data_IF_517620316233
#
_entry.id   IF_517620316233
#
_cell.length_a   1.000
_cell.length_b   1.000
_cell.length_c   1.000
_cell.angle_alpha   90.00
_cell.angle_beta   90.00
_cell.angle_gamma   90.00
#
_symmetry.space_group_name_H-M   'P 1'
#
loop_
_entity.id
_entity.type
_entity.pdbx_description
1 polymer ?
#
# COMPACT_ATOMS: atom_id res chain seq x y z
N UNK A 1 3.23 -3.35 25.28
CA UNK A 1 2.23 -2.41 25.35
C UNK A 1 2.50 -1.43 23.97
N UNK A 2 1.36 -1.63 23.07
CA UNK A 2 2.00 -1.22 21.41
C UNK A 2 1.16 -0.03 21.67
N UNK A 3 1.75 1.71 20.86
CA UNK A 3 1.55 2.76 21.12
C UNK A 3 1.44 2.93 19.94
N UNK A 4 1.17 1.84 18.94
CA UNK A 4 0.83 1.55 17.26
C UNK A 4 -0.60 2.51 17.36
N UNK A 5 -0.96 3.31 16.51
CA UNK A 5 -1.77 3.81 16.07
C UNK A 5 -2.63 3.93 14.76
N UNK A 6 -3.53 3.00 14.19
CA UNK A 6 -3.68 3.71 12.28
C UNK A 6 -4.72 4.69 11.88
N UNK A 7 -4.42 5.38 11.00
CA UNK A 7 -5.83 6.54 10.86
C UNK A 7 -5.93 6.51 9.26
N UNK A 8 -7.11 6.59 9.07
CA UNK A 8 -7.27 7.03 7.92
C UNK A 8 -7.40 8.92 6.95
N UNK A 9 -7.02 9.27 7.86
CA UNK A 9 -6.89 10.89 7.83
C UNK A 9 -5.57 11.10 6.78
N UNK A 10 -5.54 11.26 5.93
CA UNK A 10 -4.83 11.57 4.90
C UNK A 10 -4.07 13.08 5.16
N UNK A 11 -4.73 13.98 6.11
CA UNK A 11 -3.83 14.88 6.56
C UNK A 11 -2.67 14.57 7.35
N UNK A 12 -2.48 13.60 8.08
CA UNK A 12 -1.35 13.19 9.09
C UNK A 12 -0.60 12.47 8.10
N UNK A 13 -0.81 12.04 7.10
CA UNK A 13 0.44 10.83 6.31
C UNK A 13 1.43 12.19 5.68
N UNK A 14 2.94 11.78 6.29
CA UNK A 14 4.12 12.23 6.11
C UNK A 14 4.17 11.58 4.01
N UNK A 15 4.27 12.91 3.42
CA UNK A 15 4.37 12.60 2.02
C UNK A 15 5.79 12.16 1.73
N UNK A 16 6.44 13.45 2.28
CA UNK A 16 7.95 13.19 2.20
C UNK A 16 8.90 11.85 2.13
N UNK A 17 8.56 11.34 3.17
CA UNK A 17 8.68 10.08 4.24
C UNK A 17 8.54 9.23 3.20
N UNK A 18 6.95 9.04 2.71
CA UNK A 18 6.65 8.32 2.16
C UNK A 18 6.86 8.45 0.73
N UNK A 19 7.28 8.91 0.14
CA UNK A 19 7.99 9.60 -0.92
C UNK A 19 9.52 8.73 -0.95
N UNK A 20 9.70 9.37 0.02
CA UNK A 20 11.77 8.19 0.51
C UNK A 20 11.39 7.14 0.26
N UNK A 21 11.14 6.46 0.92
CA UNK A 21 10.59 5.72 1.47
C UNK A 21 10.71 4.50 -0.07
N UNK A 22 9.52 4.89 -0.80
CA UNK A 22 8.97 4.35 -1.97
C UNK A 22 10.09 4.41 -3.50
N UNK A 23 10.39 5.29 -3.64
CA UNK A 23 11.38 5.91 -4.30
C UNK A 23 12.90 4.56 -4.35
N UNK A 24 12.71 4.27 -3.22
CA UNK A 24 13.78 3.35 -2.49
C UNK A 24 13.52 1.82 -2.77
N UNK A 25 12.22 1.19 -2.94
CA UNK A 25 11.58 0.26 -3.21
C UNK A 25 12.11 -0.33 -4.17
N UNK A 26 12.38 -2.17 -4.87
CA UNK A 26 11.77 -2.57 -5.70
C UNK A 26 10.81 -2.69 -6.74
N UNK A 27 9.84 -2.08 -6.10
CA UNK A 27 8.33 -1.79 -7.16
C UNK A 27 8.01 -0.66 -7.84
N UNK A 28 8.71 0.16 -7.29
CA UNK A 28 9.07 1.54 -8.29
C UNK A 28 9.59 2.37 -6.93
N UNK A 29 10.93 1.73 -7.88
CA UNK A 29 12.05 2.51 -8.04
C UNK A 29 12.42 3.73 -8.62
N UNK A 30 13.00 4.90 -8.07
CA UNK A 30 12.61 6.50 -8.67
C UNK A 30 11.29 7.20 -8.45
N UNK A 31 10.24 6.47 -8.20
CA UNK A 31 9.15 7.07 -8.06
C UNK A 31 9.19 9.22 -7.89
N UNK A 32 8.63 9.67 -8.99
CA UNK A 32 8.86 11.35 -8.55
C UNK A 32 7.36 11.42 -7.46
N UNK A 33 7.92 12.18 -6.43
CA UNK A 33 7.16 12.97 -5.83
C UNK A 33 5.43 13.23 -6.08
N UNK A 34 5.43 14.22 -7.43
CA UNK A 34 4.25 14.08 -7.42
C UNK A 34 3.60 12.75 -8.11
N UNK A 35 3.83 11.97 -8.35
CA UNK A 35 3.45 10.69 -8.86
C UNK A 35 2.69 10.04 -7.47
N UNK A 36 3.32 10.44 -6.46
CA UNK A 36 2.93 10.26 -5.07
C UNK A 36 1.59 10.30 -4.34
N UNK A 37 2.12 11.72 -4.46
CA UNK A 37 1.23 12.95 -4.34
C UNK A 37 -0.26 12.55 -5.10
N UNK A 38 -0.33 12.15 -6.19
CA UNK A 38 -1.32 12.01 -6.92
C UNK A 38 -1.79 10.30 -7.18
N UNK A 39 -0.91 9.56 -6.44
CA UNK A 39 -1.65 8.40 -5.98
C UNK A 39 -2.17 8.36 -4.70
N UNK A 40 -1.83 9.07 -3.64
CA UNK A 40 -2.69 8.51 -2.46
C UNK A 40 -3.56 10.03 -2.71
N UNK A 41 -3.80 10.77 -2.90
CA UNK A 41 -5.02 11.64 -3.37
C UNK A 41 -6.28 11.07 -3.59
N UNK A 42 -5.78 9.95 -4.81
CA UNK A 42 -6.85 9.08 -6.03
C UNK A 42 -6.98 7.53 -4.63
N UNK A 43 -6.49 7.37 -3.73
CA UNK A 43 -6.59 6.48 -3.07
C UNK A 43 -7.20 6.25 -1.66
N UNK A 44 -7.71 4.74 -1.46
CA UNK A 44 -7.80 4.81 0.17
C UNK A 44 -6.58 4.42 0.65
N UNK A 45 -6.20 5.75 1.94
CA UNK A 45 -4.63 5.13 2.29
C UNK A 45 -4.74 5.50 4.19
N UNK A 46 -4.35 4.41 4.04
CA UNK A 46 -3.78 4.02 5.60
C UNK A 46 -2.18 4.17 6.05
N UNK A 47 -2.33 5.37 7.25
CA UNK A 47 -0.97 5.00 8.13
C UNK A 47 -0.87 4.41 9.29
N UNK A 48 0.13 4.27 9.67
CA UNK A 48 0.62 3.81 10.98
C UNK A 48 1.48 4.64 11.84
N UNK A 49 1.04 5.16 12.97
CA UNK A 49 1.94 5.76 13.71
C UNK A 49 2.23 5.40 15.15
N UNK A 50 3.47 5.92 15.67
CA UNK A 50 3.73 5.80 17.37
C UNK A 50 4.71 7.05 17.24
N UNK A 51 3.84 7.60 18.17
CA UNK A 51 3.93 8.54 19.41
C UNK A 51 3.79 9.80 18.49
N UNK A 52 2.77 9.50 17.41
CA UNK A 52 2.56 10.66 16.22
C UNK A 52 3.61 10.65 14.92
N UNK A 53 4.29 9.73 15.21
CA UNK A 53 5.50 9.91 13.66
C UNK A 53 4.63 8.62 12.95
N UNK A 54 4.85 8.59 11.54
CA UNK A 54 4.72 8.07 10.59
C UNK A 54 5.39 6.40 10.54
N UNK A 55 5.15 5.13 10.80
CA UNK A 55 6.46 4.39 10.71
C UNK A 55 5.80 3.21 9.42
N UNK A 56 4.62 3.06 8.90
CA UNK A 56 3.61 2.68 8.15
C UNK A 56 2.68 3.44 7.47
N UNK A 57 2.52 2.42 5.94
CA UNK A 57 1.91 2.73 5.29
C UNK A 57 1.06 1.70 4.15
N UNK A 58 -0.03 1.92 3.83
CA UNK A 58 -1.01 0.88 2.54
C UNK A 58 -1.73 1.99 2.13
N UNK A 59 -1.95 1.60 1.01
CA UNK A 59 -2.35 2.15 -0.19
C UNK A 59 -3.64 1.12 -0.90
N UNK A 60 -4.41 1.80 -0.94
CA UNK A 60 -5.64 0.48 -1.50
C UNK A 60 -6.33 1.74 -2.73
N UNK A 61 -6.13 0.99 -4.49
CA UNK A 61 -6.69 1.48 -5.37
C UNK A 61 -8.19 1.29 -5.79
N UNK A 62 -9.02 1.36 -5.36
CA UNK A 62 -10.50 1.05 -5.35
C UNK A 62 -11.52 2.07 -5.66
N UNK A 63 -12.38 1.46 -6.25
CA UNK A 63 -13.89 2.14 -7.01
C UNK A 63 -14.72 2.17 -5.47
N UNK A 64 -14.35 1.74 -4.68
CA UNK A 64 -14.89 1.74 -2.92
C UNK A 64 -16.44 0.59 -3.26
N UNK A 65 -16.44 0.27 -4.26
CA UNK A 65 -18.16 -0.40 -4.63
C UNK A 65 -17.42 -2.52 -5.08
N UNK A 66 -16.87 -2.50 -6.35
CA UNK A 66 -16.08 -3.79 -6.95
C UNK A 66 -14.84 -4.33 -6.84
N UNK A 67 -13.83 -3.62 -6.63
CA UNK A 67 -12.64 -3.96 -6.64
C UNK A 67 -11.43 -2.98 -5.93
N UNK A 68 -10.54 -3.43 -5.60
CA UNK A 68 -9.41 -3.21 -4.88
C UNK A 68 -7.94 -3.76 -5.30
N UNK A 69 -6.63 -2.77 -5.82
CA UNK A 69 -5.75 -3.14 -5.75
C UNK A 69 -4.58 -3.25 -4.24
N UNK A 70 -4.29 -3.85 -4.06
CA UNK A 70 -3.28 -3.35 -2.74
C UNK A 70 -2.18 -2.96 -3.06
N UNK A 71 -1.51 -1.73 -2.56
CA UNK A 71 -0.32 -1.64 -3.30
C UNK A 71 0.76 -0.45 -2.05
N UNK A 72 1.52 -0.32 -1.99
CA UNK A 72 2.68 0.22 -1.10
C UNK A 72 2.81 -0.09 0.16
N UNK A 73 2.40 -1.18 0.93
CA UNK A 73 2.28 -1.61 1.83
C UNK A 73 4.19 -1.72 2.32
N UNK A 74 4.33 -1.14 3.30
CA UNK A 74 5.67 -0.94 4.24
C UNK A 74 5.13 -0.45 5.57
N UNK A 75 6.40 -1.16 6.46
CA UNK A 75 6.80 -0.44 7.39
C UNK A 75 8.13 -0.27 7.30
N UNK A 76 8.86 0.61 8.54
CA UNK A 76 10.10 1.64 8.07
C UNK A 76 10.71 0.38 8.93
N UNK A 77 11.99 0.11 8.53
CA UNK A 77 12.86 -1.00 8.94
C UNK A 77 13.27 -1.05 10.70
N UNK A 78 13.61 0.19 11.05
CA UNK A 78 13.25 0.15 12.56
C UNK A 78 12.08 -0.59 13.50
N UNK A 79 11.22 -0.53 13.04
CA UNK A 79 9.86 -1.16 13.28
C UNK A 79 9.50 -2.84 12.79
N UNK A 80 10.30 -3.27 12.02
CA UNK A 80 10.31 -4.46 11.57
C UNK A 80 9.86 -5.62 12.49
N UNK A 81 9.90 -7.10 12.37
CA UNK A 81 9.10 -7.55 13.36
C UNK A 81 8.21 -7.41 14.71
N UNK A 82 7.63 -6.03 14.74
CA UNK A 82 6.97 -6.22 15.72
C UNK A 82 5.15 -6.72 15.69
N UNK A 83 5.26 -6.81 14.37
CA UNK A 83 3.44 -7.23 13.95
C UNK A 83 2.93 -6.30 13.26
N UNK A 84 3.35 -5.01 12.93
CA UNK A 84 2.67 -4.02 12.56
C UNK A 84 2.11 -3.80 11.25
N UNK A 85 2.75 -4.89 10.37
CA UNK A 85 1.78 -4.47 9.30
C UNK A 85 0.25 -5.57 9.24
N UNK A 86 0.82 -6.38 10.14
CA UNK A 86 -0.58 -7.26 10.45
C UNK A 86 -1.69 -6.10 10.89
N UNK A 87 -1.15 -5.60 12.22
CA UNK A 87 -1.96 -4.72 12.59
C UNK A 87 -2.78 -3.64 11.56
N UNK A 88 -1.54 -2.88 10.61
CA UNK A 88 -1.80 -1.97 9.84
C UNK A 88 -3.02 -2.54 9.14
N UNK A 89 -2.78 -3.98 8.30
CA UNK A 89 -4.04 -4.46 7.60
C UNK A 89 -4.97 -5.09 7.89
N UNK A 90 -5.09 -5.45 9.42
CA UNK A 90 -6.68 -5.92 9.79
C UNK A 90 -6.99 -4.68 10.43
N UNK A 91 -6.54 -3.12 10.53
CA UNK A 91 -7.13 -1.83 9.94
C UNK A 91 -7.82 -1.64 9.40
N UNK A 92 -7.00 -1.71 8.03
CA UNK A 92 -7.51 -1.74 6.78
C UNK A 92 -8.69 -2.27 5.89
N UNK A 93 -8.41 -3.96 6.60
CA UNK A 93 -9.54 -4.59 6.14
C UNK A 93 -10.80 -4.50 6.91
N UNK A 94 -10.97 -3.89 8.00
CA UNK A 94 -11.92 -3.35 8.77
C UNK A 94 -12.82 -1.76 8.16
N UNK A 95 -12.27 -1.17 7.10
CA UNK A 95 -13.24 -0.23 6.56
C UNK A 95 -14.01 -0.24 5.86
N UNK A 96 -15.30 0.54 6.27
CA UNK A 96 -16.60 0.21 5.25
C UNK A 96 -16.55 0.30 4.16
N UNK A 97 -15.81 0.35 2.96
CA UNK A 97 -15.68 0.63 1.82
C UNK A 97 -14.56 -0.16 1.25
N UNK A 98 -14.54 -1.20 1.94
CA UNK A 98 -13.54 -2.65 1.83
C UNK A 98 -14.87 -3.99 1.57
N UNK A 99 -16.06 -3.44 2.47
CA UNK A 99 -16.21 -4.68 2.58
C UNK A 99 -17.54 -4.40 1.46
N UNK A 100 -17.87 -5.81 0.56
CA UNK A 100 -18.15 -6.38 -0.48
C UNK A 100 -17.93 -6.44 -1.19
N UNK A 101 -16.71 -6.05 -1.70
CA UNK A 101 -15.84 -5.66 -2.61
C UNK A 101 -15.73 -6.98 -3.40
N UNK A 102 -15.81 -7.28 -4.74
CA UNK A 102 -15.71 -8.65 -5.41
C UNK A 102 -14.60 -9.23 -5.18
N UNK A 103 -13.18 -8.89 -5.76
CA UNK A 103 -12.37 -8.75 -6.10
C UNK A 103 -11.04 -8.02 -5.48
N UNK A 104 -10.15 -8.20 -4.61
CA UNK A 104 -8.91 -7.39 -4.27
C UNK A 104 -7.78 -8.21 -5.29
N UNK A 105 -6.96 -7.36 -5.36
CA UNK A 105 -5.57 -8.14 -5.77
C UNK A 105 -4.46 -7.41 -5.77
N UNK A 106 -2.93 -8.31 -5.04
CA UNK A 106 -2.47 -7.65 -4.82
C UNK A 106 -1.20 -8.34 -5.55
N UNK A 107 0.28 -7.82 -5.67
CA UNK A 107 1.55 -8.44 -6.39
C UNK A 107 2.39 -8.36 -5.41
N UNK A 108 3.14 -9.85 -4.73
CA UNK A 108 4.07 -9.71 -4.08
C UNK A 108 5.02 -9.99 -4.19
N UNK A 109 6.54 -10.36 -3.73
CA UNK A 109 7.48 -11.13 -4.41
C UNK A 109 8.02 -12.26 -3.01
N UNK A 110 7.64 -12.04 -1.99
CA UNK A 110 8.05 -12.55 -0.66
C UNK A 110 7.47 -11.93 0.49
N UNK A 111 6.50 -12.36 0.29
CA UNK A 111 4.82 -11.73 1.49
C UNK A 111 3.80 -12.35 1.82
N UNK A 112 3.84 -13.61 0.73
CA UNK A 112 2.41 -14.12 0.40
C UNK A 112 1.79 -14.57 1.81
N UNK A 113 2.84 -15.16 2.37
CA UNK A 113 2.89 -15.99 3.99
C UNK A 113 1.28 -14.68 5.07
N UNK A 114 1.73 -13.58 4.75
CA UNK A 114 1.65 -12.68 5.38
C UNK A 114 0.18 -12.32 4.61
N UNK A 115 0.20 -12.05 3.88
CA UNK A 115 -1.49 -11.96 2.93
C UNK A 115 -2.23 -13.21 3.16
N UNK A 116 -2.24 -14.62 2.86
CA UNK A 116 -2.77 -15.38 2.98
C UNK A 116 -3.54 -15.33 4.16
N UNK A 117 -2.98 -14.72 5.65
CA UNK A 117 -3.80 -14.89 6.75
C UNK A 117 -4.61 -13.90 6.58
N UNK A 118 -4.85 -12.59 5.44
CA UNK A 118 -6.34 -12.01 5.23
C UNK A 118 -6.96 -12.66 4.33
N UNK A 119 -7.03 -14.00 3.75
CA UNK A 119 -7.73 -14.39 2.52
C UNK A 119 -7.25 -14.20 0.96
N UNK A 120 -5.93 -13.44 0.90
CA UNK A 120 -5.61 -13.98 -0.24
C UNK A 120 -5.26 -15.09 -0.47
N UNK A 121 -5.25 -15.83 -1.88
CA UNK A 121 -5.03 -16.69 -2.52
C UNK A 121 -4.24 -16.75 -3.91
N UNK A 122 -3.52 -17.77 -4.38
CA UNK A 122 -3.21 -17.30 -5.95
C UNK A 122 -4.25 -17.53 -6.66
N UNK A 123 -3.77 -16.68 -7.18
CA UNK A 123 -5.43 -16.51 -8.82
C UNK A 123 -5.50 -17.94 -9.29
N UNK A 124 -6.90 -17.82 -9.16
CA UNK A 124 -7.67 -19.10 -9.27
C UNK A 124 -7.25 -19.25 -11.53
N UNK A 125 -7.45 -18.04 -12.15
CA UNK A 125 -7.49 -18.25 -13.17
C UNK A 125 -5.93 -17.77 -13.68
N UNK A 126 -4.67 -17.42 -13.22
CA UNK A 126 -3.51 -16.22 -13.81
C UNK A 126 -3.58 -16.11 -15.22
N UNK A 127 -3.81 -17.11 -15.94
CA UNK A 127 -3.97 -16.69 -17.54
C UNK A 127 -4.88 -15.69 -18.43
N UNK A 128 -5.87 -15.17 -16.92
CA UNK A 128 -7.01 -14.39 -17.70
C UNK A 128 -6.47 -12.92 -17.25
N UNK A 129 -5.52 -12.45 -16.16
CA UNK A 129 -4.80 -11.55 -16.32
C UNK A 129 -3.73 -11.09 -17.44
N UNK A 130 -4.05 -10.08 -17.58
CA UNK A 130 -3.42 -9.38 -18.90
C UNK A 130 -2.55 -8.10 -18.56
N UNK A 131 -1.48 -7.72 -18.23
CA UNK A 131 -0.64 -6.03 -18.02
C UNK A 131 -0.62 -5.21 -19.29
N UNK A 132 -0.39 -4.10 -19.06
CA UNK A 132 0.01 -2.80 -19.97
C UNK A 132 1.42 -2.25 -19.43
N UNK A 133 2.19 -2.54 -19.09
CA UNK A 133 3.67 -2.52 -17.92
C UNK A 133 4.45 -1.72 -18.97
N UNK A 134 4.55 -0.02 -18.39
CA UNK A 134 6.02 0.69 -18.79
C UNK A 134 6.74 0.72 -17.75
N UNK A 135 7.81 -0.17 -17.76
CA UNK A 135 9.02 -0.28 -17.01
C UNK A 135 9.95 1.27 -16.72
N UNK A 136 9.34 2.30 -17.92
CA UNK A 136 10.01 3.54 -17.80
C UNK A 136 9.05 4.57 -17.62
N UNK A 137 8.33 4.37 -16.58
CA UNK A 137 7.13 5.22 -16.73
C UNK A 137 7.76 6.61 -15.46
N UNK A 138 8.74 6.33 -14.66
CA UNK A 138 9.22 7.21 -13.65
C UNK A 138 10.89 7.97 -14.34
N UNK A 139 11.23 7.29 -14.82
CA UNK A 139 12.32 7.80 -15.97
C UNK A 139 11.97 8.78 -17.10
N UNK A 140 11.24 8.69 -18.13
CA UNK A 140 10.42 9.73 -18.45
C UNK A 140 9.70 10.66 -17.72
N UNK A 141 9.42 10.77 -16.62
CA UNK A 141 8.44 11.80 -15.49
C UNK A 141 9.79 13.08 -15.31
N UNK A 142 11.03 12.10 -14.94
CA UNK A 142 12.53 12.61 -14.78
C UNK A 142 13.07 13.49 -15.62
N UNK A 143 12.45 13.11 -16.62
CA UNK A 143 13.66 13.43 -18.26
C UNK A 143 12.13 14.95 -18.74
N UNK A 144 11.07 14.88 -17.92
CA UNK A 144 10.89 16.22 -17.99
C UNK A 144 11.18 17.85 -17.01
#
# INVERSE_FOLDING_TARGET
MSRFECSFDKSRLDIGAIHAFLASTYWSPGIPLQAVERAVENSLCIGGYIDGRQVAFARLVTDRATFAYLADVFVIPSHRGEGLSRRLLEALMSHPDVQGLRRMLLVTRDAHGLYAKFGFKPLAAPDRLMERHNPNAYKAQDAA
#
